data_IF_442462287380
#
_entry.id   IF_442462287380
#
_cell.length_a   1.000
_cell.length_b   1.000
_cell.length_c   1.000
_cell.angle_alpha   90.00
_cell.angle_beta   90.00
_cell.angle_gamma   90.00
#
_symmetry.space_group_name_H-M   'P 1'
#
loop_
_entity.id
_entity.type
_entity.pdbx_description
1 polymer ?
#
# COMPACT_ATOMS: atom_id res chain seq x y z
N UNK A 1 -12.21 -22.08 -50.52
CA UNK A 1 -13.03 -22.40 -49.68
C UNK A 1 -12.07 -22.58 -48.29
N UNK A 2 -11.83 -21.34 -47.98
CA UNK A 2 -12.09 -20.69 -46.90
C UNK A 2 -11.74 -21.87 -45.48
N UNK A 3 -11.18 -21.74 -44.75
CA UNK A 3 -11.26 -21.61 -42.84
C UNK A 3 -10.12 -20.50 -42.49
N UNK A 4 -10.72 -19.20 -42.31
CA UNK A 4 -10.08 -18.24 -41.81
C UNK A 4 -9.83 -18.56 -39.99
N UNK A 5 -8.90 -18.89 -39.57
CA UNK A 5 -8.70 -18.97 -38.28
C UNK A 5 -8.55 -17.90 -37.33
N UNK A 6 -9.59 -17.15 -36.59
CA UNK A 6 -9.70 -15.80 -36.16
C UNK A 6 -8.97 -15.65 -35.10
N UNK A 7 -7.87 -14.82 -34.55
CA UNK A 7 -7.34 -14.84 -33.51
C UNK A 7 -8.31 -13.63 -32.76
N UNK A 8 -8.65 -14.51 -31.68
CA UNK A 8 -8.97 -13.01 -30.49
C UNK A 8 -8.36 -12.37 -29.63
N UNK A 9 -8.23 -11.63 -30.45
CA UNK A 9 -7.02 -10.45 -29.43
C UNK A 9 -7.93 -9.89 -28.94
N UNK A 10 -7.67 -9.94 -27.26
CA UNK A 10 -8.42 -9.35 -26.04
C UNK A 10 -7.21 -7.87 -25.65
N UNK A 11 -7.66 -7.27 -26.42
CA UNK A 11 -6.85 -6.07 -26.00
C UNK A 11 -7.75 -4.98 -25.53
N UNK A 12 -7.83 -5.35 -24.25
CA UNK A 12 -8.89 -4.33 -23.16
C UNK A 12 -8.08 -2.90 -23.17
N UNK A 13 -8.03 -2.34 -24.06
CA UNK A 13 -7.65 -0.84 -24.03
C UNK A 13 -8.90 -0.18 -22.82
N UNK A 14 -8.33 -0.31 -21.94
CA UNK A 14 -8.81 0.81 -20.30
C UNK A 14 -9.00 2.31 -20.88
N UNK A 15 -10.32 2.33 -21.37
CA UNK A 15 -10.45 3.39 -21.76
C UNK A 15 -11.69 3.85 -20.87
N UNK A 16 -11.49 4.62 -19.61
CA UNK A 16 -12.09 4.75 -18.37
C UNK A 16 -13.20 6.41 -19.41
N UNK A 17 -14.53 5.73 -19.34
CA UNK A 17 -15.44 7.02 -19.77
C UNK A 17 -16.26 6.88 -18.46
N UNK A 18 -16.21 7.39 -17.54
CA UNK A 18 -17.27 7.70 -16.12
C UNK A 18 -18.64 8.20 -16.58
N UNK A 19 -19.85 7.42 -16.57
CA UNK A 19 -20.94 8.11 -16.53
C UNK A 19 -21.43 7.87 -15.22
N UNK A 20 -21.63 9.51 -14.43
CA UNK A 20 -22.23 10.02 -13.49
C UNK A 20 -24.23 10.01 -13.49
N UNK A 21 -24.85 9.17 -12.81
CA UNK A 21 -26.15 9.50 -13.20
C UNK A 21 -26.37 10.79 -12.25
N UNK A 22 -26.64 11.74 -12.15
CA UNK A 22 -27.44 12.88 -11.42
C UNK A 22 -28.57 12.72 -11.23
N UNK A 23 -28.96 12.89 -9.89
CA UNK A 23 -30.31 12.60 -8.99
C UNK A 23 -30.75 13.68 -8.32
N UNK A 24 -30.75 14.62 -8.01
CA UNK A 24 -31.02 15.77 -6.82
C UNK A 24 -32.52 15.98 -6.99
N UNK A 25 -33.20 15.93 -5.81
CA UNK A 25 -33.99 17.08 -5.03
C UNK A 25 -34.44 16.81 -3.84
N UNK A 26 -34.08 18.20 -2.88
CA UNK A 26 -34.84 19.08 -2.13
C UNK A 26 -35.64 18.29 -1.03
N UNK A 27 -36.20 18.63 0.17
CA UNK A 27 -35.59 19.92 0.56
C UNK A 27 -36.43 20.05 2.46
N UNK A 28 -35.93 21.05 2.82
CA UNK A 28 -36.24 21.94 4.11
C UNK A 28 -36.71 20.81 5.21
N UNK A 29 -36.66 21.41 6.74
CA UNK A 29 -35.96 22.78 7.16
C UNK A 29 -35.97 23.09 9.03
N UNK A 30 -34.74 23.18 9.65
CA UNK A 30 -35.22 24.12 11.21
C UNK A 30 -35.72 22.93 12.20
N UNK A 31 -35.68 23.32 13.63
CA UNK A 31 -34.32 24.31 14.17
C UNK A 31 -34.04 24.21 15.73
N UNK A 32 -33.43 24.14 16.22
CA UNK A 32 -33.15 24.58 17.81
C UNK A 32 -33.71 23.63 19.03
N UNK A 33 -32.89 23.07 20.21
CA UNK A 33 -32.63 23.84 21.55
C UNK A 33 -32.22 23.13 22.35
N UNK A 34 -31.35 23.88 22.82
CA UNK A 34 -30.32 23.70 24.33
C UNK A 34 -31.07 22.84 25.58
N UNK A 35 -30.04 22.19 26.40
CA UNK A 35 -29.81 22.70 27.53
C UNK A 35 -28.56 21.75 28.66
N UNK A 36 -27.77 22.71 28.77
CA UNK A 36 -26.98 22.31 30.04
C UNK A 36 -28.00 21.84 31.12
N UNK A 37 -26.58 20.95 31.99
CA UNK A 37 -26.28 21.42 33.55
C UNK A 37 -25.40 20.12 33.96
N UNK A 38 -24.27 21.06 34.22
CA UNK A 38 -23.24 20.74 35.26
C UNK A 38 -23.90 20.42 37.01
N UNK A 39 -23.25 20.21 38.33
CA UNK A 39 -21.36 20.32 38.03
C UNK A 39 -20.99 19.19 38.79
N UNK A 40 -19.43 19.41 38.98
CA UNK A 40 -18.67 19.65 40.13
C UNK A 40 -18.14 18.29 40.95
N UNK A 41 -16.97 18.04 40.90
CA UNK A 41 -15.76 17.95 41.99
C UNK A 41 -14.28 17.49 41.45
N UNK A 42 -13.66 18.00 42.43
CA UNK A 42 -12.30 18.40 41.99
C UNK A 42 -11.46 17.60 42.95
N UNK A 43 -10.72 17.20 42.81
CA UNK A 43 -9.06 17.29 43.68
C UNK A 43 -7.69 16.88 42.80
N UNK A 44 -6.89 17.31 43.27
CA UNK A 44 -5.04 17.66 43.25
C UNK A 44 -4.81 16.16 42.27
N UNK A 45 -3.67 16.18 41.34
CA UNK A 45 -2.34 16.00 41.33
C UNK A 45 -1.78 15.12 41.94
N UNK A 46 -0.88 13.62 41.42
CA UNK A 46 0.56 13.12 41.58
C UNK A 46 1.44 13.27 40.49
N UNK A 47 2.05 13.65 40.38
CA UNK A 47 3.37 13.28 38.85
C UNK A 47 3.74 12.04 39.10
N UNK A 48 4.39 11.24 37.65
CA UNK A 48 5.40 10.88 37.34
C UNK A 48 5.18 10.94 36.04
N UNK A 49 5.95 11.24 35.32
CA UNK A 49 6.11 11.77 34.47
C UNK A 49 7.71 10.83 33.56
N UNK A 50 7.10 9.38 32.92
CA UNK A 50 8.49 8.76 32.17
C UNK A 50 8.82 9.45 31.01
N UNK A 51 10.60 9.81 31.64
CA UNK A 51 10.69 10.06 30.04
C UNK A 51 11.20 9.00 28.91
N UNK A 52 10.42 9.09 27.98
CA UNK A 52 11.19 8.63 26.67
C UNK A 52 12.38 8.34 26.09
N UNK A 53 13.10 7.59 26.20
CA UNK A 53 14.87 7.53 25.69
C UNK A 53 15.52 8.26 24.77
N UNK A 54 16.01 9.23 24.72
CA UNK A 54 16.56 9.64 23.86
C UNK A 54 17.41 8.25 22.78
N UNK A 55 16.68 8.48 21.56
CA UNK A 55 17.57 7.86 20.13
C UNK A 55 17.59 8.99 18.95
N UNK A 56 18.58 10.00 19.27
CA UNK A 56 18.88 10.29 17.34
C UNK A 56 18.09 10.80 16.70
N UNK A 57 17.71 12.11 17.06
CA UNK A 57 17.41 13.17 15.83
C UNK A 57 17.83 13.56 14.95
N UNK A 58 17.64 13.37 13.78
CA UNK A 58 18.30 13.90 12.81
C UNK A 58 17.92 15.27 12.94
N UNK A 59 18.47 16.69 12.76
CA UNK A 59 18.10 17.61 13.04
C UNK A 59 17.11 18.16 11.63
N UNK A 60 15.91 17.81 12.08
CA UNK A 60 14.97 18.35 10.86
C UNK A 60 14.50 19.86 11.75
N UNK A 61 14.88 20.83 10.38
CA UNK A 61 14.63 22.57 10.41
C UNK A 61 12.90 22.47 10.72
N UNK A 62 12.55 22.54 11.89
CA UNK A 62 11.39 22.77 12.02
C UNK A 62 11.26 24.20 12.61
N UNK A 63 9.71 24.68 12.35
CA UNK A 63 9.92 26.59 12.82
C UNK A 63 9.96 26.65 14.04
N UNK A 64 10.34 27.48 14.53
CA UNK A 64 10.52 27.62 16.20
C UNK A 64 8.96 27.55 16.96
N UNK A 65 8.67 27.07 17.84
CA UNK A 65 7.50 26.78 18.41
C UNK A 65 6.70 25.71 17.51
N UNK A 66 7.17 24.57 16.89
CA UNK A 66 6.37 24.04 16.25
C UNK A 66 7.54 22.67 16.77
N UNK A 67 6.79 21.14 16.60
CA UNK A 67 6.74 19.98 16.39
C UNK A 67 6.57 19.22 14.93
N UNK A 68 7.85 18.68 15.17
CA UNK A 68 7.37 17.68 14.06
C UNK A 68 6.15 16.73 14.42
N UNK A 69 5.49 16.49 12.88
CA UNK A 69 3.87 15.73 13.35
C UNK A 69 4.28 14.41 13.54
N UNK A 70 3.28 13.92 14.40
CA UNK A 70 3.14 11.99 13.94
C UNK A 70 2.39 11.69 13.40
N UNK A 71 1.85 10.74 12.93
CA UNK A 71 1.04 9.93 11.80
C UNK A 71 -0.46 9.69 12.64
N UNK A 72 -0.12 9.63 14.19
CA UNK A 72 -1.39 9.92 14.41
C UNK A 72 -2.07 11.67 14.65
N UNK A 73 -1.53 12.56 14.32
CA UNK A 73 -1.60 13.85 14.09
C UNK A 73 -3.06 14.06 12.89
N UNK A 74 -2.58 13.43 11.92
CA UNK A 74 -2.89 13.76 11.16
C UNK A 74 -4.26 12.91 10.68
N UNK A 75 -5.41 13.82 10.22
CA UNK A 75 -6.76 14.01 10.07
C UNK A 75 -6.73 12.96 8.79
N UNK A 76 -7.94 12.52 8.89
CA UNK A 76 -8.56 11.23 7.48
C UNK A 76 -8.78 11.97 6.21
N UNK A 77 -9.12 13.34 6.42
CA UNK A 77 -9.38 14.28 4.95
C UNK A 77 -8.94 15.31 4.96
N UNK A 78 -8.53 16.07 4.90
CA UNK A 78 -7.36 17.43 4.84
C UNK A 78 -7.93 17.72 3.53
N UNK A 79 -7.84 19.59 3.27
CA UNK A 79 -8.09 20.02 2.28
C UNK A 79 -6.77 21.00 2.07
N UNK A 80 -6.05 20.67 1.27
CA UNK A 80 -4.30 21.25 0.50
C UNK A 80 -3.90 22.71 0.17
N UNK A 81 -5.44 23.19 0.03
CA UNK A 81 -6.50 24.55 -0.32
C UNK A 81 -6.74 24.52 -1.71
N UNK A 82 -6.50 25.36 -3.03
CA UNK A 82 -6.57 26.14 -4.15
C UNK A 82 -5.53 25.47 -4.77
N UNK A 83 -5.58 24.46 -5.72
CA UNK A 83 -4.66 24.29 -6.74
C UNK A 83 -5.19 23.48 -8.00
N UNK A 84 -4.68 23.98 -8.86
CA UNK A 84 -4.90 23.85 -10.45
C UNK A 84 -6.33 24.54 -10.96
N UNK A 85 -6.83 25.30 -10.14
CA UNK A 85 -7.78 26.30 -10.37
C UNK A 85 -9.50 25.60 -9.55
N UNK A 86 -8.93 24.88 -8.44
CA UNK A 86 -10.23 24.39 -7.56
C UNK A 86 -9.35 23.37 -6.59
N UNK A 87 -10.21 23.10 -5.36
CA UNK A 87 -9.88 22.44 -4.21
C UNK A 87 -9.32 21.09 -3.96
N UNK A 88 -7.94 21.12 -3.75
CA UNK A 88 -7.39 19.77 -3.51
C UNK A 88 -7.28 18.96 -2.22
N UNK A 89 -7.65 17.78 -2.12
CA UNK A 89 -7.52 16.94 -1.11
C UNK A 89 -6.47 16.10 -0.42
N UNK A 90 -6.20 16.07 0.56
CA UNK A 90 -5.70 14.62 0.88
C UNK A 90 -6.00 13.42 1.62
N UNK A 91 -6.05 12.42 1.86
CA UNK A 91 -6.70 11.32 2.61
C UNK A 91 -5.33 10.34 3.16
N UNK A 92 -5.42 10.06 4.25
CA UNK A 92 -4.82 9.05 5.03
C UNK A 92 -5.33 7.69 5.44
N UNK A 93 -6.72 7.71 5.16
CA UNK A 93 -7.32 6.63 5.54
C UNK A 93 -7.03 5.87 6.83
N UNK A 94 -6.95 4.68 6.95
CA UNK A 94 -7.14 3.68 7.72
C UNK A 94 -5.05 3.90 8.82
N UNK A 95 -4.42 4.92 7.96
CA UNK A 95 -2.99 5.64 8.09
C UNK A 95 -1.87 3.99 8.37
N UNK A 96 -2.34 3.22 7.04
CA UNK A 96 -1.07 2.57 6.23
C UNK A 96 -0.30 2.79 5.39
N UNK A 97 0.30 4.29 5.62
CA UNK A 97 1.47 4.42 4.35
C UNK A 97 0.51 4.93 3.10
N UNK A 98 -0.57 4.59 2.89
CA UNK A 98 -1.12 4.49 1.57
C UNK A 98 -2.10 6.05 1.79
N UNK A 99 -1.28 6.91 0.75
CA UNK A 99 -2.16 8.56 0.45
C UNK A 99 -2.56 8.28 -0.43
N UNK A 100 -4.14 9.42 -0.73
CA UNK A 100 -4.51 10.30 -1.71
C UNK A 100 -4.29 11.36 -2.09
N UNK A 101 -4.32 11.70 -3.05
CA UNK A 101 -4.07 13.24 -3.57
C UNK A 101 -5.60 13.34 -4.25
N UNK A 102 -6.90 14.17 -3.93
CA UNK A 102 -7.79 14.26 -5.13
C UNK A 102 -8.21 15.50 -5.55
N UNK A 103 -8.89 15.92 -6.55
CA UNK A 103 -10.01 16.57 -6.82
C UNK A 103 -10.93 15.74 -7.38
N UNK A 104 -12.12 16.07 -6.33
CA UNK A 104 -13.58 15.42 -6.10
C UNK A 104 -14.45 15.06 -7.98
N UNK A 105 -14.28 13.83 -7.89
CA UNK A 105 -15.15 13.76 -9.55
C UNK A 105 -14.49 13.71 -10.48
N UNK A 106 -12.74 14.19 -10.66
CA UNK A 106 -12.03 14.70 -11.70
C UNK A 106 -10.63 13.75 -11.64
N UNK A 107 -9.96 13.86 -10.86
CA UNK A 107 -9.04 13.14 -10.77
C UNK A 107 -8.44 12.65 -9.40
N UNK A 108 -7.53 11.77 -9.17
CA UNK A 108 -6.58 11.46 -7.96
C UNK A 108 -5.33 10.77 -8.39
N UNK A 109 -4.21 11.30 -7.05
CA UNK A 109 -3.06 10.47 -7.11
C UNK A 109 -2.97 8.98 -5.90
N UNK A 110 -2.66 8.18 -6.23
CA UNK A 110 -2.62 7.52 -5.10
C UNK A 110 -1.31 6.59 -5.07
N UNK A 111 -0.96 6.73 -3.56
CA UNK A 111 0.76 6.81 -3.57
C UNK A 111 1.26 5.97 -2.15
N UNK A 112 2.24 5.19 -2.01
CA UNK A 112 2.84 5.01 -0.90
C UNK A 112 4.04 5.80 0.07
N UNK A 113 3.14 5.93 1.08
CA UNK A 113 4.89 6.96 1.43
C UNK A 113 5.13 6.76 2.85
N UNK A 114 6.16 6.05 3.79
CA UNK A 114 6.18 5.91 4.99
C UNK A 114 6.27 7.14 5.64
N UNK A 115 5.52 7.35 6.83
CA UNK A 115 5.20 9.06 7.52
C UNK A 115 6.35 8.77 8.45
N UNK A 116 7.59 9.54 7.56
CA UNK A 116 8.52 9.46 8.57
C UNK A 116 9.24 11.21 8.41
N UNK A 117 9.27 11.59 9.65
CA UNK A 117 9.86 12.82 9.81
C UNK A 117 8.46 14.18 9.54
N UNK A 118 7.54 13.82 9.96
CA UNK A 118 6.68 14.43 9.78
C UNK A 118 6.46 14.65 7.97
N UNK A 119 6.81 14.11 7.09
CA UNK A 119 7.03 14.27 6.03
C UNK A 119 6.38 12.82 5.11
N UNK A 120 5.97 13.13 4.34
CA UNK A 120 5.25 12.22 3.20
C UNK A 120 5.62 12.80 1.14
N UNK A 121 6.22 12.16 0.82
CA UNK A 121 6.61 12.30 -0.84
C UNK A 121 5.65 11.69 -1.81
N UNK A 122 5.43 11.85 -2.71
CA UNK A 122 4.53 11.28 -3.84
C UNK A 122 5.55 11.99 -5.48
N UNK A 123 5.43 10.69 -5.92
CA UNK A 123 5.97 10.61 -7.49
C UNK A 123 5.09 9.43 -8.25
N UNK A 124 6.09 9.02 -9.54
CA UNK A 124 6.01 8.24 -10.40
C UNK A 124 6.93 6.88 -9.98
N UNK A 125 7.21 7.36 -8.83
CA UNK A 125 8.39 6.06 -8.00
C UNK A 125 7.49 4.93 -7.54
N UNK A 126 6.34 6.04 -6.12
CA UNK A 126 5.86 5.58 -5.53
C UNK A 126 4.36 5.65 -5.36
N UNK A 127 3.77 6.46 -6.67
CA UNK A 127 2.23 6.05 -6.69
C UNK A 127 2.00 6.08 -8.38
N UNK A 128 0.73 6.42 -8.73
CA UNK A 128 -0.14 6.29 -9.95
C UNK A 128 -0.93 7.38 -9.85
N UNK A 129 -1.46 7.62 -10.88
CA UNK A 129 -2.28 8.86 -11.35
C UNK A 129 -2.87 8.35 -12.04
N UNK A 130 -4.68 8.77 -11.77
CA UNK A 130 -6.01 8.57 -12.91
C UNK A 130 -6.52 9.64 -12.70
N UNK A 131 -7.23 10.08 -13.66
CA UNK A 131 -8.15 10.97 -14.13
C UNK A 131 -8.74 11.25 -15.07
N UNK A 132 -9.83 12.00 -15.45
CA UNK A 132 -10.78 12.13 -16.48
C UNK A 132 -10.57 13.07 -17.92
N UNK A 133 -9.97 11.90 -18.76
CA UNK A 133 -8.99 12.98 -20.05
C UNK A 133 -10.03 14.12 -20.63
N UNK A 134 -8.89 15.07 -21.08
CA UNK A 134 -10.18 16.15 -21.86
C UNK A 134 -9.67 17.36 -20.56
N UNK A 135 -10.02 17.11 -19.24
CA UNK A 135 -10.18 17.95 -18.61
C UNK A 135 -9.04 18.90 -17.77
N UNK A 136 -8.58 20.44 -18.02
CA UNK A 136 -7.72 21.03 -17.90
C UNK A 136 -7.18 20.52 -16.24
N UNK A 137 -7.29 20.47 -15.36
CA UNK A 137 -7.59 19.82 -14.07
C UNK A 137 -6.61 18.55 -14.12
N UNK A 138 -7.10 17.92 -14.86
CA UNK A 138 -6.57 16.44 -14.80
C UNK A 138 -5.17 16.77 -15.27
N UNK A 139 -5.03 17.21 -16.50
CA UNK A 139 -3.71 17.58 -17.43
C UNK A 139 -2.43 18.01 -16.10
N UNK A 140 -3.10 19.29 -15.25
CA UNK A 140 -2.38 19.79 -14.58
C UNK A 140 -2.07 18.81 -13.47
N UNK A 141 -2.88 18.19 -12.42
CA UNK A 141 -2.74 17.32 -11.52
C UNK A 141 -1.59 16.09 -11.89
N UNK A 142 -1.72 15.64 -13.20
CA UNK A 142 -0.63 14.77 -14.04
C UNK A 142 0.95 15.16 -13.86
N UNK A 143 0.78 16.54 -14.29
CA UNK A 143 2.02 17.30 -14.56
C UNK A 143 2.22 17.29 -13.27
N UNK A 144 1.94 17.80 -12.29
CA UNK A 144 1.67 17.66 -10.46
C UNK A 144 2.52 16.67 -10.08
N UNK A 145 1.97 15.60 -10.72
CA UNK A 145 2.29 14.22 -10.23
C UNK A 145 3.60 13.34 -10.68
N UNK A 146 3.48 13.73 -11.97
CA UNK A 146 4.95 13.84 -13.30
C UNK A 146 6.38 14.30 -12.18
N UNK A 147 6.20 15.72 -11.77
CA UNK A 147 7.05 16.62 -10.91
C UNK A 147 7.62 15.88 -9.65
N UNK A 148 6.31 15.30 -9.25
CA UNK A 148 6.53 14.64 -7.69
C UNK A 148 6.69 16.09 -6.55
N UNK A 149 6.65 15.28 -5.61
CA UNK A 149 7.05 16.32 -4.49
C UNK A 149 7.03 15.47 -3.06
N UNK A 150 7.06 16.57 -1.99
CA UNK A 150 6.71 16.34 -0.78
C UNK A 150 5.78 16.71 0.02
N UNK A 151 5.10 16.57 0.79
CA UNK A 151 4.49 17.28 1.89
C UNK A 151 4.66 17.29 3.52
N UNK A 152 5.49 18.32 4.15
CA UNK A 152 5.64 18.25 5.35
C UNK A 152 4.51 18.65 6.65
N UNK A 153 4.64 18.36 7.51
CA UNK A 153 3.48 18.61 8.39
C UNK A 153 4.11 19.14 9.81
N UNK A 154 3.46 19.84 10.45
CA UNK A 154 4.04 19.93 11.85
C UNK A 154 3.27 20.29 12.68
N UNK A 155 2.82 20.44 14.07
CA UNK A 155 1.80 21.02 14.92
C UNK A 155 2.47 22.23 15.50
N UNK A 156 1.69 23.01 15.43
CA UNK A 156 2.33 24.62 15.83
C UNK A 156 1.99 24.57 17.74
N UNK A 157 2.48 25.70 18.12
CA UNK A 157 2.06 25.55 19.63
C UNK A 157 1.01 25.81 20.03
N UNK A 158 -0.24 26.27 19.28
CA UNK A 158 -1.70 26.04 19.72
C UNK A 158 -2.02 24.63 19.74
N UNK A 159 -1.26 23.37 19.40
CA UNK A 159 -1.83 22.34 19.16
C UNK A 159 -2.64 21.84 17.91
N UNK A 160 -2.24 23.33 16.70
CA UNK A 160 -2.72 22.56 15.81
C UNK A 160 -2.05 22.30 14.26
N UNK A 161 -2.30 21.33 13.69
CA UNK A 161 -1.87 20.46 12.30
C UNK A 161 -1.33 21.95 11.22
N UNK A 162 -0.35 21.90 10.98
CA UNK A 162 -0.31 22.74 9.63
C UNK A 162 0.70 21.54 8.62
N UNK A 163 0.52 22.27 7.04
CA UNK A 163 1.22 21.25 6.21
C UNK A 163 2.18 22.29 5.28
N UNK A 164 3.13 22.07 4.82
CA UNK A 164 3.88 22.72 3.25
C UNK A 164 4.07 21.83 2.39
N UNK A 165 3.77 22.65 1.38
CA UNK A 165 4.21 21.48 0.05
C UNK A 165 5.57 21.96 -0.47
N UNK A 166 6.40 21.24 -0.91
CA UNK A 166 7.92 21.14 -1.23
C UNK A 166 8.58 22.50 -0.35
N UNK A 167 8.60 22.55 0.90
CA UNK A 167 9.32 23.39 1.20
C UNK A 167 8.73 24.79 1.29
N UNK A 168 7.41 25.20 0.81
CA UNK A 168 6.92 26.54 0.82
C UNK A 168 6.62 26.71 2.72
N UNK A 169 5.86 27.80 2.85
CA UNK A 169 5.18 28.27 3.77
C UNK A 169 4.28 27.30 4.38
N UNK A 170 4.14 26.89 5.49
CA UNK A 170 3.23 26.17 6.32
C UNK A 170 1.87 27.03 6.63
N UNK A 171 0.55 26.05 6.27
CA UNK A 171 -0.71 26.17 6.25
C UNK A 171 -1.53 25.66 7.29
N UNK A 172 -2.12 26.08 7.83
CA UNK A 172 -3.21 25.50 8.63
C UNK A 172 -4.06 24.69 7.85
N UNK A 173 -4.00 23.31 8.53
CA UNK A 173 -4.67 22.18 7.91
C UNK A 173 -6.37 22.11 8.22
N UNK A 174 -7.57 22.20 6.72
CA UNK A 174 -8.57 22.46 7.19
C UNK A 174 -9.39 20.60 7.03
N UNK A 175 -9.86 20.74 8.08
CA UNK A 175 -10.22 19.23 7.76
C UNK A 175 -11.61 19.51 6.76
N UNK A 176 -11.33 17.76 6.23
CA UNK A 176 -12.69 17.97 5.36
C UNK A 176 -13.89 16.95 5.24
N UNK A 177 -14.70 16.96 5.29
CA UNK A 177 -16.30 16.23 5.60
C UNK A 177 -16.26 15.79 4.59
N UNK A 178 -15.93 14.41 4.19
CA UNK A 178 -16.16 13.69 2.75
C UNK A 178 -17.60 12.80 3.73
N UNK A 179 -18.20 12.84 2.44
CA UNK A 179 -19.44 11.90 2.41
C UNK A 179 -18.94 10.24 2.59
N UNK A 180 -19.40 9.23 3.43
CA UNK A 180 -18.90 7.77 3.22
C UNK A 180 -20.26 7.74 2.69
N UNK A 181 -20.55 6.49 1.80
CA UNK A 181 -21.26 5.64 1.22
C UNK A 181 -21.75 4.79 2.22
N UNK A 182 -23.31 4.71 2.76
CA UNK A 182 -23.99 4.20 3.71
C UNK A 182 -23.83 2.88 3.38
N UNK A 183 -23.65 2.00 2.71
CA UNK A 183 -23.58 0.46 2.49
C UNK A 183 -21.78 0.17 2.31
N UNK A 184 -20.60 0.77 2.47
CA UNK A 184 -19.46 0.25 1.98
C UNK A 184 -18.55 0.39 3.26
N UNK A 185 -17.66 -0.44 3.39
CA UNK A 185 -16.93 -0.43 4.19
C UNK A 185 -16.07 0.85 3.85
N UNK A 186 -15.79 1.46 4.60
CA UNK A 186 -15.03 3.29 5.03
C UNK A 186 -13.17 2.83 5.35
N UNK A 187 -12.82 1.56 6.38
CA UNK A 187 -12.02 1.46 7.46
C UNK A 187 -10.79 0.64 6.84
N UNK A 188 -9.69 0.81 6.64
CA UNK A 188 -8.99 -0.40 6.13
C UNK A 188 -8.79 -0.90 6.83
N UNK A 189 -8.58 -1.21 8.39
CA UNK A 189 -8.33 -1.90 9.20
C UNK A 189 -9.66 -3.18 8.83
N UNK A 190 -11.14 -3.00 8.35
CA UNK A 190 -12.02 -3.81 8.42
C UNK A 190 -11.58 -4.97 7.70
N UNK A 191 -10.47 -4.60 6.77
CA UNK A 191 -10.27 -5.99 5.90
C UNK A 191 -8.85 -6.87 6.36
N UNK A 192 -8.47 -6.47 7.81
CA UNK A 192 -7.19 -6.83 7.65
C UNK A 192 -7.28 -8.55 8.72
N UNK A 193 -7.03 -9.45 7.85
CA UNK A 193 -6.91 -10.86 8.42
C UNK A 193 -8.11 -11.20 7.81
N UNK A 194 -8.62 -10.65 6.75
CA UNK A 194 -9.63 -11.57 5.74
C UNK A 194 -8.98 -11.89 4.04
N UNK A 195 -9.69 -12.82 4.10
CA UNK A 195 -9.54 -13.50 2.08
C UNK A 195 -10.86 -13.22 1.78
N UNK A 196 -11.10 -12.57 0.87
CA UNK A 196 -12.12 -12.27 -0.39
C UNK A 196 -11.84 -13.32 -1.52
N UNK A 197 -12.56 -14.36 -1.75
CA UNK A 197 -12.95 -15.11 -2.90
C UNK A 197 -13.98 -14.17 -3.90
N UNK A 198 -14.03 -13.97 -4.92
CA UNK A 198 -14.52 -13.00 -6.04
C UNK A 198 -14.63 -14.17 -7.22
N UNK A 199 -15.92 -14.21 -7.92
CA UNK A 199 -16.64 -14.75 -8.38
C UNK A 199 -16.36 -13.64 -9.67
N UNK A 200 -15.52 -13.91 -10.58
CA UNK A 200 -15.53 -13.44 -12.35
C UNK A 200 -16.03 -14.04 -13.37
N UNK A 201 -17.46 -14.26 -13.56
CA UNK A 201 -17.94 -14.72 -14.44
C UNK A 201 -17.41 -16.25 -14.20
N UNK A 202 -16.54 -16.97 -15.02
CA UNK A 202 -16.42 -18.83 -14.93
C UNK A 202 -15.02 -18.96 -14.18
N UNK A 203 -14.50 -17.15 -13.74
CA UNK A 203 -12.96 -17.27 -13.12
C UNK A 203 -12.89 -16.89 -11.38
N UNK A 204 -12.30 -16.96 -10.43
CA UNK A 204 -12.04 -16.99 -9.55
C UNK A 204 -10.87 -15.82 -9.23
N UNK A 205 -11.53 -15.18 -8.63
CA UNK A 205 -9.72 -14.25 -8.01
C UNK A 205 -10.22 -14.45 -6.30
N UNK A 206 -8.61 -14.38 -5.64
CA UNK A 206 -9.15 -14.29 -4.31
C UNK A 206 -8.02 -12.85 -3.75
N UNK A 207 -8.31 -12.16 -2.82
CA UNK A 207 -7.50 -11.25 -2.58
C UNK A 207 -7.77 -11.63 -1.06
N UNK A 208 -6.20 -11.40 -0.15
CA UNK A 208 -5.91 -11.84 1.09
C UNK A 208 -5.46 -10.53 1.53
N UNK A 209 -5.89 -10.21 2.89
CA UNK A 209 -5.58 -8.96 3.36
C UNK A 209 -4.62 -9.02 4.76
N UNK A 210 -3.70 -8.43 4.65
CA UNK A 210 -2.65 -8.09 6.07
C UNK A 210 -3.23 -6.77 6.50
N UNK A 211 -1.86 -6.09 7.29
CA UNK A 211 -1.83 -4.90 7.66
C UNK A 211 -1.05 -3.81 6.48
N UNK A 212 -2.02 -3.40 6.17
CA UNK A 212 -2.18 -2.41 4.72
C UNK A 212 -1.46 -2.92 4.04
N UNK A 213 -1.43 -4.47 3.48
CA UNK A 213 -1.01 -5.19 2.46
C UNK A 213 -2.20 -6.10 1.95
N UNK A 214 -1.73 -6.47 0.33
CA UNK A 214 -2.74 -6.78 0.18
C UNK A 214 -2.02 -8.40 -0.98
N UNK A 215 -2.11 -9.08 -1.10
CA UNK A 215 -2.02 -10.85 -1.98
C UNK A 215 -3.37 -10.96 -2.93
N UNK A 216 -3.32 -10.54 -4.08
CA UNK A 216 -4.76 -11.00 -5.11
C UNK A 216 -3.97 -12.32 -5.98
N UNK A 217 -4.62 -13.31 -5.99
CA UNK A 217 -4.57 -14.33 -7.16
C UNK A 217 -5.73 -15.27 -7.70
N UNK A 218 -5.23 -15.37 -8.87
CA UNK A 218 -5.97 -15.72 -9.65
C UNK A 218 -5.88 -16.94 -10.84
N UNK A 219 -6.56 -17.86 -11.02
CA UNK A 219 -6.01 -19.06 -12.01
C UNK A 219 -5.83 -18.76 -13.35
N UNK A 220 -4.70 -18.44 -14.12
CA UNK A 220 -4.09 -17.82 -15.19
C UNK A 220 -4.46 -18.59 -16.53
N UNK A 221 -4.09 -18.54 -17.76
CA UNK A 221 -3.28 -19.40 -19.15
C UNK A 221 -2.33 -20.55 -18.22
N UNK A 222 -1.20 -19.73 -17.46
CA UNK A 222 0.03 -20.44 -17.57
C UNK A 222 0.51 -20.55 -15.94
N UNK A 223 -0.77 -21.38 -14.94
CA UNK A 223 -0.69 -21.11 -13.78
C UNK A 223 -1.24 -19.81 -13.30
N UNK A 224 -0.52 -20.29 -11.88
CA UNK A 224 -1.63 -19.15 -10.45
C UNK A 224 -0.36 -17.60 -11.04
N UNK A 225 -1.58 -16.84 -11.51
CA UNK A 225 -0.92 -15.71 -11.23
C UNK A 225 -1.14 -14.85 -9.77
N UNK A 226 -0.22 -13.90 -9.44
CA UNK A 226 -0.53 -13.49 -8.22
C UNK A 226 -0.28 -11.64 -8.17
N UNK A 227 -0.64 -10.76 -7.56
CA UNK A 227 -0.07 -9.28 -7.64
C UNK A 227 -0.12 -9.23 -5.75
N UNK A 228 0.76 -8.27 -5.23
CA UNK A 228 1.03 -7.88 -3.88
C UNK A 228 1.19 -6.53 -3.86
N UNK A 229 0.73 -5.90 -3.13
CA UNK A 229 0.57 -4.82 -2.95
C UNK A 229 0.70 -3.60 -1.56
N UNK A 230 0.18 -2.58 -1.39
CA UNK A 230 -0.43 -1.52 -0.58
C UNK A 230 -1.78 -1.40 -0.42
N UNK A 231 -2.63 -1.48 0.31
CA UNK A 231 -4.45 -0.97 0.40
C UNK A 231 -4.33 0.19 1.31
N UNK A 232 -5.67 0.69 1.16
CA UNK A 232 -6.20 1.01 2.43
C UNK A 232 -8.15 1.63 1.63
N UNK A 233 -8.95 2.06 2.40
CA UNK A 233 -9.72 2.26 2.15
C UNK A 233 -9.68 3.60 2.36
N UNK A 234 -9.97 4.38 1.68
CA UNK A 234 -10.19 6.03 1.57
C UNK A 234 -11.65 6.21 0.80
N UNK A 235 -12.22 7.25 1.43
CA UNK A 235 -13.67 7.85 0.71
C UNK A 235 -14.52 6.38 0.36
N UNK A 236 -15.06 5.44 1.24
CA UNK A 236 -15.59 4.32 0.80
C UNK A 236 -14.83 3.82 -0.26
N UNK A 237 -13.59 4.05 -1.14
CA UNK A 237 -13.29 3.27 -1.78
C UNK A 237 -11.54 2.49 -1.61
N UNK A 238 -11.75 0.95 -1.88
CA UNK A 238 -10.68 0.02 -1.28
C UNK A 238 -9.65 0.96 -2.69
N UNK A 239 -8.33 1.31 -2.00
CA UNK A 239 -7.42 1.43 -3.18
C UNK A 239 -6.52 0.72 -3.02
N UNK A 240 -5.71 -0.17 -4.24
CA UNK A 240 -4.96 -1.51 -3.95
C UNK A 240 -3.65 -0.63 -5.03
N UNK A 241 -2.41 -0.62 -4.88
CA UNK A 241 -1.72 -0.30 -5.49
C UNK A 241 -0.35 -1.51 -5.35
N UNK A 242 -0.15 -2.20 -6.96
CA UNK A 242 0.83 -3.19 -6.73
C UNK A 242 2.12 -2.56 -7.28
N UNK A 243 2.61 -3.26 -6.65
CA UNK A 243 4.11 -3.75 -6.61
C UNK A 243 4.90 -4.92 -6.45
N UNK A 244 4.69 -5.84 -6.24
CA UNK A 244 4.91 -7.10 -6.60
C UNK A 244 3.82 -8.34 -7.38
N UNK A 245 4.48 -8.71 -8.54
CA UNK A 245 3.51 -9.39 -9.55
C UNK A 245 4.34 -10.20 -10.33
N UNK A 246 3.47 -11.24 -10.46
CA UNK A 246 3.54 -12.64 -11.57
C UNK A 246 2.49 -12.84 -12.39
N UNK A 247 2.07 -11.64 -13.15
CA UNK A 247 0.67 -11.57 -14.18
C UNK A 247 1.11 -10.21 -15.77
N UNK A 248 0.62 -10.91 -16.32
CA UNK A 248 1.26 -10.26 -17.91
C UNK A 248 0.32 -9.14 -17.74
N UNK A 249 -0.76 -9.12 -16.96
CA UNK A 249 -1.34 -7.48 -16.98
C UNK A 249 -1.31 -7.17 -16.13
N UNK A 250 -0.49 -6.11 -15.62
CA UNK A 250 -0.69 -5.16 -14.71
C UNK A 250 -1.24 -4.10 -14.61
N UNK A 251 -1.89 -3.43 -13.49
CA UNK A 251 -3.10 -2.52 -13.35
C UNK A 251 -2.46 -2.64 -12.18
N UNK A 252 -1.58 -0.79 -11.98
CA UNK A 252 -0.70 -0.64 -11.04
C UNK A 252 -1.75 -0.05 -10.14
N UNK A 253 -2.85 0.37 -10.15
CA UNK A 253 -3.27 0.88 -9.16
C UNK A 253 -5.09 0.44 -9.62
N UNK A 254 -5.69 -0.23 -8.45
CA UNK A 254 -6.98 -0.76 -8.41
C UNK A 254 -7.72 0.20 -7.63
N UNK A 255 -9.01 0.70 -8.00
CA UNK A 255 -9.69 0.90 -6.96
C UNK A 255 -11.40 0.46 -7.30
N UNK A 256 -11.76 0.04 -6.03
CA UNK A 256 -13.20 -0.55 -6.02
C UNK A 256 -14.15 0.09 -4.88
N UNK A 257 -15.32 -0.38 -5.27
CA UNK A 257 -15.51 -0.35 -3.36
C UNK A 257 -16.26 -1.56 -3.01
N UNK A 258 -16.02 -1.66 -1.80
CA UNK A 258 -16.53 -3.16 -0.68
C UNK A 258 -17.72 -2.66 -0.11
N UNK A 259 -18.78 -3.40 -0.38
CA UNK A 259 -19.71 -2.96 0.02
C UNK A 259 -19.99 -4.16 1.77
N UNK A 260 -20.90 -3.87 2.58
CA UNK A 260 -20.89 -4.37 4.00
C UNK A 260 -21.02 -5.97 4.07
N UNK A 261 -21.37 -6.57 3.14
CA UNK A 261 -21.15 -7.62 2.59
C UNK A 261 -20.16 -8.26 2.16
N UNK A 262 -19.04 -7.46 1.75
CA UNK A 262 -18.19 -7.64 1.10
C UNK A 262 -18.02 -7.70 -0.24
N UNK A 263 -18.78 -7.48 -0.78
CA UNK A 263 -19.03 -7.67 -2.64
C UNK A 263 -17.78 -6.26 -3.04
N UNK A 264 -17.30 -6.62 -4.23
CA UNK A 264 -16.61 -5.75 -4.77
C UNK A 264 -17.36 -5.12 -5.95
N UNK A 265 -17.14 -3.64 -5.95
CA UNK A 265 -17.50 -3.16 -7.31
C UNK A 265 -17.01 -2.34 -7.75
N UNK A 266 -16.60 -2.75 -9.41
CA UNK A 266 -15.14 -2.04 -9.87
C UNK A 266 -15.78 -0.55 -10.27
N UNK A 267 -14.57 0.29 -10.69
CA UNK A 267 -14.83 1.76 -11.34
C UNK A 267 -16.37 1.55 -12.02
N UNK A 268 -15.81 0.79 -13.11
CA UNK A 268 -17.02 0.48 -14.00
C UNK A 268 -18.57 0.27 -13.93
N UNK A 269 -18.74 0.02 -12.48
CA UNK A 269 -19.67 -0.49 -12.01
C UNK A 269 -20.12 -2.13 -12.07
N UNK A 270 -18.55 -2.82 -12.52
CA UNK A 270 -19.03 -4.54 -12.38
C UNK A 270 -18.97 -5.12 -10.69
N UNK A 271 -20.15 -5.60 -10.31
CA UNK A 271 -20.06 -6.17 -9.42
C UNK A 271 -19.75 -7.25 -9.44
N UNK A 272 -19.13 -7.89 -8.51
CA UNK A 272 -18.17 -9.46 -7.98
C UNK A 272 -18.57 -9.81 -7.05
N UNK A 273 -19.59 -10.98 -6.81
CA UNK A 273 -19.76 -11.60 -5.44
C UNK A 273 -18.86 -12.12 -5.09
N UNK A 274 -18.55 -12.31 -3.75
CA UNK A 274 -17.66 -12.60 -2.77
C UNK A 274 -17.78 -13.39 -1.96
N UNK A 275 -17.14 -14.35 -1.14
CA UNK A 275 -17.32 -15.31 -0.25
C UNK A 275 -16.15 -14.63 0.90
N UNK A 276 -16.58 -14.02 2.18
CA UNK A 276 -15.29 -13.81 3.11
C UNK A 276 -14.51 -15.39 3.73
N UNK A 277 -13.59 -14.85 4.20
CA UNK A 277 -13.15 -15.84 5.55
C UNK A 277 -12.21 -15.21 6.14
N UNK A 278 -12.06 -15.59 7.62
CA UNK A 278 -10.84 -15.07 8.35
C UNK A 278 -9.85 -16.32 8.09
N UNK A 279 -8.41 -15.66 8.10
CA UNK A 279 -6.94 -16.24 8.46
C UNK A 279 -6.34 -15.36 9.95
N UNK A 280 -5.53 -16.40 9.87
CA UNK A 280 -4.63 -16.17 11.33
C UNK A 280 -3.05 -15.85 10.30
N UNK A 281 -2.11 -14.89 10.56
CA UNK A 281 -0.80 -15.06 9.90
C UNK A 281 -0.22 -14.45 11.03
N UNK A 282 1.14 -14.83 11.61
CA UNK A 282 1.66 -14.12 12.59
C UNK A 282 2.37 -12.97 11.57
N UNK A 283 3.37 -11.94 12.23
CA UNK A 283 3.41 -10.55 11.46
C UNK A 283 4.94 -10.45 11.75
N UNK A 284 5.46 -10.71 10.44
CA UNK A 284 7.11 -10.75 10.76
C UNK A 284 7.45 -9.13 10.56
N UNK A 285 7.95 -8.60 11.99
CA UNK A 285 8.99 -7.53 11.32
C UNK A 285 9.96 -7.83 10.78
N UNK A 286 9.93 -6.97 9.27
CA UNK A 286 10.63 -6.08 8.21
C UNK A 286 11.99 -6.20 8.85
N UNK A 287 12.28 -5.31 9.68
CA UNK A 287 13.33 -5.19 10.18
C UNK A 287 14.58 -6.16 10.75
N UNK A 288 13.83 -7.22 11.60
CA UNK A 288 14.63 -8.53 11.73
C UNK A 288 14.47 -9.50 10.69
N UNK A 289 13.77 -9.49 9.73
CA UNK A 289 14.17 -10.38 8.63
C UNK A 289 15.54 -9.99 8.24
N UNK A 290 15.48 -8.57 7.98
CA UNK A 290 16.62 -8.06 7.30
C UNK A 290 18.26 -8.45 7.33
N UNK A 291 18.85 -9.31 6.72
CA UNK A 291 20.08 -10.11 7.21
C UNK A 291 20.56 -10.49 5.83
N UNK A 292 21.20 -11.53 6.78
CA UNK A 292 22.29 -12.36 5.69
C UNK A 292 21.98 -13.85 6.30
N UNK A 293 21.89 -14.34 5.03
CA UNK A 293 20.88 -15.85 5.52
C UNK A 293 21.89 -17.05 4.78
N UNK A 294 22.33 -17.93 5.41
CA UNK A 294 22.87 -19.27 4.97
C UNK A 294 22.55 -20.69 4.90
N UNK A 295 22.55 -21.58 4.15
CA UNK A 295 21.87 -22.70 3.71
C UNK A 295 23.07 -23.47 3.01
N UNK A 296 23.17 -24.53 3.54
CA UNK A 296 23.73 -26.13 2.44
C UNK A 296 23.08 -26.41 2.01
N UNK A 297 22.79 -26.97 0.77
CA UNK A 297 21.95 -27.50 0.02
C UNK A 297 22.36 -27.95 -1.22
N UNK A 298 21.97 -29.18 -2.05
CA UNK A 298 22.61 -29.92 -3.08
C UNK A 298 24.13 -29.72 -3.23
N UNK A 299 24.96 -29.75 -2.54
CA UNK A 299 26.28 -29.51 -2.74
C UNK A 299 26.82 -27.63 -2.88
N UNK A 300 25.77 -26.73 -2.93
CA UNK A 300 26.11 -25.38 -2.96
C UNK A 300 25.54 -24.88 -1.55
N UNK A 301 27.21 -23.87 -1.36
CA UNK A 301 26.54 -22.95 -0.39
C UNK A 301 25.60 -21.63 -0.94
N UNK A 302 24.06 -21.54 0.04
CA UNK A 302 23.50 -20.45 -0.88
C UNK A 302 23.73 -19.40 0.47
N UNK A 303 23.31 -18.29 0.16
CA UNK A 303 23.37 -16.83 0.74
C UNK A 303 22.21 -16.10 0.08
N UNK A 304 21.57 -15.56 1.18
CA UNK A 304 20.05 -14.70 0.96
C UNK A 304 20.45 -13.29 1.96
N UNK A 305 20.68 -12.59 1.34
CA UNK A 305 21.07 -11.05 1.76
C UNK A 305 19.47 -10.69 1.26
N UNK A 306 18.87 -9.70 2.67
CA UNK A 306 17.77 -9.10 2.24
C UNK A 306 18.45 -7.75 3.36
N UNK A 307 17.84 -7.09 2.29
CA UNK A 307 18.57 -5.33 2.89
C UNK A 307 17.43 -4.30 3.25
N UNK A 308 17.65 -3.29 4.48
CA UNK A 308 16.50 -2.99 4.88
C UNK A 308 16.22 -1.80 3.78
N UNK A 309 16.95 -1.24 2.59
CA UNK A 309 16.18 -0.96 1.55
C UNK A 309 15.51 -1.63 0.71
N UNK A 310 14.79 -2.67 1.50
CA UNK A 310 14.23 -3.22 0.22
C UNK A 310 14.89 -4.06 -0.81
N UNK A 311 16.45 -4.32 -0.87
CA UNK A 311 16.65 -4.71 -1.99
C UNK A 311 17.58 -6.15 -1.70
N UNK A 312 17.22 -7.13 -2.29
CA UNK A 312 17.30 -8.69 -2.12
C UNK A 312 18.86 -8.98 -2.78
N UNK A 313 19.44 -10.07 -2.86
CA UNK A 313 20.41 -10.78 -3.69
C UNK A 313 19.97 -12.45 -3.25
N UNK A 314 20.12 -13.21 -3.85
CA UNK A 314 20.43 -15.01 -3.53
C UNK A 314 21.55 -15.19 -4.52
N UNK A 315 22.56 -15.80 -3.89
CA UNK A 315 23.54 -16.55 -4.40
C UNK A 315 23.82 -18.09 -3.92
N UNK A 316 24.03 -18.91 -4.93
CA UNK A 316 24.73 -20.08 -4.86
C UNK A 316 25.70 -20.23 -5.67
N UNK A 317 26.75 -20.97 -4.59
CA UNK A 317 28.10 -21.04 -5.12
C UNK A 317 28.78 -22.50 -4.89
N UNK A 318 29.65 -23.05 -5.69
CA UNK A 318 30.28 -24.21 -5.79
C UNK A 318 31.65 -23.60 -5.85
N UNK A 319 32.64 -24.16 -4.76
CA UNK A 319 34.44 -23.88 -5.32
C UNK A 319 34.52 -22.84 -5.60
N UNK A 320 33.99 -21.75 -4.87
CA UNK A 320 34.01 -20.07 -5.40
C UNK A 320 33.40 -19.77 -6.64
N UNK A 321 32.89 -21.02 -7.78
CA UNK A 321 32.19 -20.06 -8.41
C UNK A 321 30.57 -19.83 -8.32
N UNK A 322 29.89 -19.04 -8.64
CA UNK A 322 28.72 -18.09 -8.62
C UNK A 322 28.13 -19.61 -9.83
N UNK A 323 26.75 -20.38 -9.30
CA UNK A 323 26.01 -21.62 -9.80
C UNK A 323 24.69 -20.75 -9.95
N UNK A 324 24.48 -19.82 -9.36
CA UNK A 324 22.73 -19.09 -9.16
C UNK A 324 23.29 -17.94 -9.16
N UNK A 325 22.91 -16.49 -9.31
CA UNK A 325 22.65 -15.65 -8.52
C UNK A 325 21.43 -14.67 -9.28
N UNK A 326 20.62 -14.15 -8.34
CA UNK A 326 19.40 -13.84 -8.36
C UNK A 326 19.16 -12.42 -7.26
N UNK A 327 18.81 -11.17 -7.71
CA UNK A 327 18.65 -9.72 -7.57
C UNK A 327 17.54 -8.97 -7.49
N UNK A 328 16.91 -7.93 -6.90
CA UNK A 328 15.79 -7.07 -7.08
C UNK A 328 15.38 -7.15 -5.33
N UNK A 329 14.23 -6.89 -5.38
CA UNK A 329 13.22 -6.13 -4.03
C UNK A 329 12.73 -7.11 -3.62
N UNK A 330 12.73 -7.05 -2.24
CA UNK A 330 11.95 -7.75 -1.35
C UNK A 330 10.61 -7.00 -0.70
N UNK A 331 10.12 -7.46 0.09
CA UNK A 331 9.11 -7.14 1.32
C UNK A 331 8.44 -8.03 1.62
N UNK A 332 7.82 -8.21 2.77
CA UNK A 332 6.73 -8.25 4.14
C UNK A 332 5.53 -8.12 4.35
N UNK A 333 4.51 -9.36 4.08
CA UNK A 333 3.39 -9.16 4.37
C UNK A 333 2.53 -10.31 5.55
N UNK A 334 2.71 -9.65 6.13
CA UNK A 334 2.36 -10.68 7.73
C UNK A 334 3.33 -11.73 8.02
N UNK A 335 3.16 -12.89 7.08
CA UNK A 335 3.93 -14.34 7.34
C UNK A 335 4.87 -14.51 5.79
N UNK A 336 3.73 -13.40 5.03
CA UNK A 336 4.34 -13.55 3.36
C UNK A 336 5.71 -13.03 2.70
N UNK A 337 6.66 -13.61 2.66
CA UNK A 337 8.00 -12.57 2.10
C UNK A 337 7.87 -12.83 0.63
N UNK A 338 7.90 -11.91 -0.35
CA UNK A 338 7.59 -11.59 -1.71
C UNK A 338 9.06 -10.96 -2.40
N UNK A 339 9.68 -11.92 -3.51
CA UNK A 339 10.53 -11.41 -3.88
C UNK A 339 10.34 -10.90 -5.68
N UNK A 340 10.97 -10.03 -5.89
CA UNK A 340 10.84 -9.45 -7.64
C UNK A 340 11.94 -9.46 -7.94
N UNK A 341 12.19 -10.24 -9.03
CA UNK A 341 13.82 -10.60 -9.57
C UNK A 341 14.28 -9.32 -10.91
N UNK A 342 15.19 -8.22 -11.21
CA UNK A 342 15.43 -7.47 -11.84
C UNK A 342 16.84 -8.06 -12.44
N UNK A 343 17.77 -8.73 -11.91
CA UNK A 343 18.05 -9.44 -12.65
C UNK A 343 18.44 -10.71 -11.75
N UNK A 344 19.34 -12.04 -13.12
CA UNK A 344 19.25 -13.40 -12.97
C UNK A 344 21.08 -13.63 -13.34
N UNK A 345 21.82 -14.48 -13.14
CA UNK A 345 22.61 -14.99 -13.69
C UNK A 345 22.01 -15.71 -15.04
N UNK A 346 21.11 -16.46 -14.78
CA UNK A 346 20.29 -17.23 -16.24
C UNK A 346 18.81 -16.62 -16.73
N UNK A 347 18.90 -15.32 -17.39
CA UNK A 347 17.89 -14.30 -17.73
C UNK A 347 16.47 -15.63 -18.22
N UNK A 348 16.81 -16.20 -19.15
CA UNK A 348 16.01 -17.66 -19.67
C UNK A 348 15.33 -18.44 -18.97
N UNK A 349 15.63 -19.00 -17.78
CA UNK A 349 15.11 -19.57 -15.78
C UNK A 349 14.49 -18.60 -15.44
N UNK A 350 14.57 -17.06 -15.57
CA UNK A 350 14.59 -16.98 -14.43
C UNK A 350 12.89 -16.47 -14.12
N UNK A 351 12.22 -16.98 -13.39
CA UNK A 351 10.72 -16.11 -12.84
C UNK A 351 10.90 -14.72 -12.50
N UNK A 352 9.47 -13.81 -12.59
CA UNK A 352 9.66 -12.31 -12.59
C UNK A 352 9.81 -12.45 -10.90
N UNK A 353 8.92 -12.79 -10.09
CA UNK A 353 8.92 -12.79 -9.04
C UNK A 353 8.52 -14.28 -7.96
N UNK A 354 8.62 -14.66 -6.84
CA UNK A 354 8.86 -15.85 -5.99
C UNK A 354 7.70 -14.82 -5.05
N UNK A 355 7.04 -15.81 -4.38
CA UNK A 355 6.07 -15.55 -2.98
C UNK A 355 6.24 -16.99 -2.06
N UNK A 356 6.29 -16.67 -0.62
CA UNK A 356 6.29 -18.01 0.17
C UNK A 356 5.92 -17.54 1.35
N UNK A 357 5.89 -18.58 2.13
CA UNK A 357 5.24 -18.58 3.58
C UNK A 357 6.34 -18.66 4.43
N UNK A 358 6.99 -17.59 5.15
CA UNK A 358 7.82 -17.39 6.26
C UNK A 358 7.71 -17.87 7.69
N UNK A 359 7.71 -19.05 8.15
CA UNK A 359 7.39 -19.74 9.49
C UNK A 359 8.98 -20.29 10.25
N UNK A 360 8.51 -20.39 11.43
CA UNK A 360 9.52 -20.42 12.86
C UNK A 360 10.60 -19.56 12.76
N UNK A 361 10.65 -18.36 12.35
CA UNK A 361 11.34 -17.03 12.43
C UNK A 361 11.87 -16.93 13.75
N UNK A 362 13.60 -16.84 13.69
CA UNK A 362 13.95 -16.74 14.61
C UNK A 362 15.33 -15.66 14.52
N UNK A 363 15.42 -14.22 15.01
CA UNK A 363 16.78 -13.63 14.48
C UNK A 363 17.61 -14.20 14.68
N UNK A 364 17.90 -14.78 15.77
CA UNK A 364 19.33 -15.77 16.19
C UNK A 364 19.61 -16.55 16.13
N UNK A 365 18.78 -17.67 15.18
CA UNK A 365 18.98 -18.72 14.74
C UNK A 365 18.20 -19.06 13.39
N UNK A 366 17.39 -18.18 13.00
CA UNK A 366 16.70 -19.01 11.29
C UNK A 366 15.26 -18.79 10.97
N UNK A 367 14.93 -19.23 9.82
CA UNK A 367 13.50 -19.47 9.36
C UNK A 367 13.14 -20.50 7.79
N UNK A 368 12.14 -20.83 8.18
CA UNK A 368 11.82 -21.42 6.80
C UNK A 368 11.54 -20.66 5.92
N UNK A 369 11.35 -20.58 4.83
CA UNK A 369 10.75 -20.08 2.96
C UNK A 369 9.60 -20.87 2.19
N UNK A 370 8.59 -21.57 2.66
CA UNK A 370 7.98 -22.74 1.42
C UNK A 370 7.88 -21.40 0.17
N UNK A 371 8.30 -21.22 -0.48
CA UNK A 371 8.28 -20.40 -1.83
C UNK A 371 8.12 -21.07 -3.14
N UNK A 372 7.63 -20.56 -4.13
CA UNK A 372 7.02 -20.86 -5.34
C UNK A 372 8.16 -21.11 -6.40
N UNK A 373 9.38 -20.76 -6.14
CA UNK A 373 10.26 -20.62 -6.79
C UNK A 373 10.80 -22.24 -7.78
N UNK A 374 10.82 -22.01 -8.72
CA UNK A 374 10.82 -23.65 -9.55
C UNK A 374 12.38 -23.88 -10.21
N UNK A 375 12.84 -22.97 -9.94
CA UNK A 375 14.29 -22.64 -10.89
C UNK A 375 15.33 -23.91 -10.19
N UNK A 376 16.40 -24.45 -11.09
CA UNK A 376 17.04 -24.99 -10.91
C UNK A 376 18.37 -24.06 -11.25
N UNK A 377 19.65 -24.43 -10.18
CA UNK A 377 19.66 -24.99 -8.82
C UNK A 377 17.97 -24.41 -7.60
N UNK A 378 17.86 -25.53 -6.97
CA UNK A 378 16.60 -25.07 -5.96
C UNK A 378 16.86 -24.45 -5.02
N UNK A 379 16.55 -22.81 -5.10
CA UNK A 379 16.42 -22.35 -4.07
C UNK A 379 16.22 -23.13 -2.60
N UNK A 380 17.29 -22.87 -1.29
CA UNK A 380 16.55 -23.50 -0.13
C UNK A 380 15.43 -22.88 0.41
N UNK A 381 14.83 -24.16 1.24
CA UNK A 381 13.56 -23.54 2.28
C UNK A 381 14.34 -23.32 3.60
N UNK A 382 15.25 -23.87 4.17
CA UNK A 382 15.61 -23.03 5.14
C UNK A 382 16.92 -22.75 5.28
N UNK A 383 16.53 -21.55 6.46
CA UNK A 383 17.68 -20.57 6.43
C UNK A 383 18.49 -20.22 7.40
N UNK A 384 19.83 -20.29 7.67
CA UNK A 384 20.01 -20.18 9.43
C UNK A 384 20.95 -18.97 9.68
N UNK A 385 21.10 -18.49 10.52
CA UNK A 385 22.24 -16.96 10.33
C UNK A 385 23.57 -17.42 10.16
N UNK A 386 24.15 -16.63 9.59
CA UNK A 386 25.49 -16.53 9.03
C UNK A 386 26.00 -16.67 10.57
N UNK A 387 27.24 -17.50 11.06
CA UNK A 387 28.22 -17.32 11.95
C UNK A 387 29.27 -17.06 12.00
N UNK A 388 29.54 -16.15 12.31
CA UNK A 388 31.43 -15.68 12.26
C UNK A 388 32.24 -16.10 13.84
N UNK A 389 33.38 -16.68 13.78
CA UNK A 389 34.86 -16.98 14.53
C UNK A 389 35.32 -15.78 14.88
#
# INVERSE_FOLDING_TARGET
MNKVFKKSLWASACVSAMFLSACGDSSSTSSNVEKEVGPSSSVESSSSAEEPSSSSVSNIDVPEGTRVATLADLEKNMLLGEMFGTKVYLATGAKHDVYSIWVPDTAWIGFHSEFKDGTITFGKDNGYYAGIDGEKVTEEMGKFFEKGGSISFVVNSEDKLQFALNGGDYQDVEVAKVAVSKNAISNGDDLTGLKLECKDGDSQVSYTFYEGRFLQESEGENGLEWAAGYYDIQRSKLLMMQTFFNTKAYVPLMTMTVDSDYNLTSVTGTAYKCSKSSFKFESIDADKIAGEWVADDDGLDWTLTLKKSGDYSVEAKKAGNSEELKSGYWDIYGDLLVLRNRSCLNPDKCVSAVKGVVSNFDPESGFDFDHSDTNTPAVPKTWTVQQYE
#
